data_IF_710380330596
#
_entry.id   IF_710380330596
#
_cell.length_a   1.000
_cell.length_b   1.000
_cell.length_c   1.000
_cell.angle_alpha   90.00
_cell.angle_beta   90.00
_cell.angle_gamma   90.00
#
_symmetry.space_group_name_H-M   'P 1'
#
loop_
_entity.id
_entity.type
_entity.pdbx_description
1 polymer ?
#
# COMPACT_ATOMS: atom_id res chain seq x y z
N UNK A 1 -26.31 9.86 -1.11
CA UNK A 1 -24.86 10.40 -1.50
C UNK A 1 -23.96 11.05 -2.48
N UNK A 2 -24.37 11.92 -3.05
CA UNK A 2 -23.91 12.15 -4.45
C UNK A 2 -22.53 12.61 -4.73
N UNK A 3 -21.74 12.28 -5.76
CA UNK A 3 -20.67 12.33 -5.76
C UNK A 3 -19.89 13.90 -5.85
N UNK A 4 -21.15 14.79 -6.65
CA UNK A 4 -20.97 16.12 -6.86
C UNK A 4 -21.11 17.12 -5.54
N UNK A 5 -21.78 16.21 -4.25
CA UNK A 5 -22.16 16.90 -2.99
C UNK A 5 -20.32 16.99 -2.38
N UNK A 6 -19.29 16.68 -2.94
CA UNK A 6 -18.25 16.33 -1.95
C UNK A 6 -16.80 17.30 -3.12
N UNK A 7 -17.80 17.90 -4.25
CA UNK A 7 -17.08 18.76 -5.05
C UNK A 7 -16.50 20.25 -4.90
N UNK A 8 -15.17 20.40 -5.15
CA UNK A 8 -14.84 21.59 -4.78
C UNK A 8 -13.86 21.90 -5.78
N UNK A 9 -13.63 23.34 -5.86
CA UNK A 9 -12.67 23.88 -6.68
C UNK A 9 -11.04 23.74 -5.71
N UNK A 10 -10.38 22.63 -6.41
CA UNK A 10 -8.43 22.74 -5.51
C UNK A 10 -7.84 23.33 -6.53
N UNK A 11 -6.95 24.33 -6.15
CA UNK A 11 -5.98 24.85 -7.06
C UNK A 11 -4.89 24.19 -7.18
N UNK A 12 -4.46 24.24 -8.23
CA UNK A 12 -3.10 23.77 -8.67
C UNK A 12 -1.83 24.03 -7.18
N UNK A 13 -1.90 25.51 -6.39
CA UNK A 13 -0.99 25.72 -6.06
C UNK A 13 -1.40 25.33 -4.59
N UNK A 14 -2.17 24.85 -4.03
CA UNK A 14 -2.41 24.07 -2.74
C UNK A 14 -2.09 22.76 -3.10
N UNK A 15 -1.72 21.95 -4.05
CA UNK A 15 -1.21 20.71 -4.31
C UNK A 15 0.29 20.64 -3.75
N UNK A 16 0.73 19.80 -2.63
CA UNK A 16 2.10 19.96 -2.74
C UNK A 16 2.73 19.06 -3.58
N UNK A 17 4.24 19.90 -4.46
CA UNK A 17 5.01 18.66 -5.19
C UNK A 17 6.43 18.02 -4.79
N UNK A 18 6.24 18.83 -3.37
CA UNK A 18 7.76 17.40 -2.19
C UNK A 18 6.86 18.43 -1.04
N UNK A 19 7.86 17.45 -0.14
CA UNK A 19 7.37 17.35 1.02
C UNK A 19 7.72 17.92 1.84
N UNK A 20 7.17 19.06 3.02
CA UNK A 20 8.00 19.61 4.11
C UNK A 20 8.93 18.98 4.55
N UNK A 21 10.34 19.93 4.43
CA UNK A 21 11.50 19.69 5.41
C UNK A 21 11.78 20.57 6.91
N UNK A 22 12.02 19.85 7.95
CA UNK A 22 12.12 18.45 7.90
C UNK A 22 10.39 18.58 8.05
N UNK A 23 9.91 16.76 7.48
CA UNK A 23 8.58 16.74 7.62
C UNK A 23 7.93 16.45 8.27
N UNK A 24 7.71 16.84 9.99
CA UNK A 24 7.07 16.72 11.15
C UNK A 24 7.13 18.24 11.68
N UNK A 25 7.28 19.55 10.21
CA UNK A 25 7.44 20.80 10.07
C UNK A 25 5.67 21.11 9.66
N UNK A 26 4.89 20.50 8.86
CA UNK A 26 4.33 20.02 7.80
C UNK A 26 2.90 20.30 9.06
N UNK A 27 2.04 20.98 8.48
CA UNK A 27 0.79 21.75 9.75
C UNK A 27 -0.19 20.57 9.48
N UNK A 28 -0.78 20.18 10.85
CA UNK A 28 -1.57 19.34 11.40
C UNK A 28 -3.02 19.92 12.36
N UNK A 29 -4.01 19.79 11.85
CA UNK A 29 -5.12 20.39 11.88
C UNK A 29 -5.97 19.06 12.63
N UNK A 30 -6.46 19.73 14.01
CA UNK A 30 -7.30 19.30 14.84
C UNK A 30 -8.56 19.40 14.85
N UNK A 31 -9.56 18.17 14.56
CA UNK A 31 -11.22 18.24 14.30
C UNK A 31 -11.70 17.00 15.03
N UNK A 32 -12.56 17.61 16.01
CA UNK A 32 -13.77 17.16 16.97
C UNK A 32 -14.95 17.60 16.68
N UNK A 33 -16.05 16.70 16.81
CA UNK A 33 -17.45 17.01 16.82
C UNK A 33 -17.85 17.58 16.10
N UNK A 34 -17.71 17.70 14.68
CA UNK A 34 -17.91 18.55 13.55
C UNK A 34 -17.03 19.85 13.65
N UNK A 35 -16.14 20.17 14.06
CA UNK A 35 -15.17 21.49 14.35
C UNK A 35 -13.78 21.33 14.18
N UNK A 36 -13.07 22.26 13.67
CA UNK A 36 -11.89 22.48 13.66
C UNK A 36 -11.28 23.12 15.10
N UNK A 37 -10.73 22.24 16.14
CA UNK A 37 -10.72 22.22 17.53
C UNK A 37 -8.94 23.62 17.36
N UNK A 38 -8.54 23.14 16.44
CA UNK A 38 -6.87 23.93 16.59
C UNK A 38 -5.85 23.29 15.49
N UNK A 39 -4.89 24.49 14.94
CA UNK A 39 -3.90 23.92 14.67
C UNK A 39 -2.37 24.23 14.88
N UNK A 40 -1.78 22.70 14.60
CA UNK A 40 -0.71 22.43 15.01
C UNK A 40 0.15 22.26 14.02
N UNK A 41 1.65 21.68 14.57
CA UNK A 41 2.72 20.83 13.37
C UNK A 41 2.64 19.36 13.86
N UNK A 42 2.89 18.84 13.05
CA UNK A 42 3.05 17.47 13.24
C UNK A 42 4.37 17.09 14.52
N UNK A 43 5.15 18.06 14.42
CA UNK A 43 6.05 17.79 15.64
C UNK A 43 5.66 17.76 17.07
N UNK A 44 4.36 18.55 17.06
CA UNK A 44 3.44 18.49 18.45
C UNK A 44 2.38 17.36 18.58
N UNK A 45 2.61 16.32 17.53
CA UNK A 45 1.51 15.58 17.89
C UNK A 45 1.97 14.54 19.55
N UNK A 46 3.18 14.22 20.04
CA UNK A 46 3.43 13.34 21.27
C UNK A 46 2.80 14.06 22.27
N UNK A 47 2.08 15.65 22.22
CA UNK A 47 1.77 16.41 23.29
C UNK A 47 0.44 16.38 23.05
N UNK A 48 -0.12 15.88 22.29
CA UNK A 48 -1.51 16.04 21.32
C UNK A 48 -2.15 14.07 21.78
N UNK A 49 -1.37 13.17 21.26
CA UNK A 49 -1.88 12.10 21.81
C UNK A 49 -1.71 11.94 23.41
N UNK A 50 -2.49 11.00 23.74
CA UNK A 50 -2.91 10.25 25.12
C UNK A 50 -1.56 9.42 25.37
N UNK A 51 -1.42 9.23 26.49
CA UNK A 51 -0.31 8.55 27.27
C UNK A 51 -0.78 7.32 26.89
N UNK A 52 -1.86 6.86 26.80
CA UNK A 52 -1.82 5.05 26.95
C UNK A 52 -2.38 4.77 25.03
N UNK A 53 -1.66 5.54 24.98
CA UNK A 53 -2.63 5.48 22.89
C UNK A 53 -1.33 4.25 22.51
N UNK A 54 -2.11 3.60 21.81
CA UNK A 54 -1.19 2.85 20.64
C UNK A 54 -1.56 3.41 19.29
N UNK A 55 -0.32 3.64 18.90
CA UNK A 55 -0.51 4.26 17.08
C UNK A 55 0.01 2.99 16.57
N UNK A 56 -1.11 3.28 15.15
CA UNK A 56 -0.97 2.15 14.35
C UNK A 56 -0.37 2.52 12.89
N UNK A 57 0.26 1.90 12.48
CA UNK A 57 0.54 1.76 11.36
C UNK A 57 1.49 1.38 9.97
N UNK A 58 1.00 1.81 9.36
CA UNK A 58 1.27 0.90 7.57
C UNK A 58 2.98 0.58 7.53
N UNK A 59 3.56 -0.59 7.43
CA UNK A 59 4.37 -0.44 7.32
C UNK A 59 5.14 -0.95 5.61
N UNK A 60 4.24 -1.04 4.90
CA UNK A 60 4.19 -1.48 3.54
C UNK A 60 5.19 -0.14 3.03
N UNK A 61 5.78 -0.84 2.16
CA UNK A 61 7.12 -0.25 1.16
C UNK A 61 6.58 -0.28 -0.43
N UNK A 62 7.09 0.99 -0.61
CA UNK A 62 6.37 1.04 -2.19
C UNK A 62 7.49 0.53 -3.06
N UNK A 63 7.32 0.28 -4.42
CA UNK A 63 8.36 -0.52 -5.51
C UNK A 63 8.54 0.27 -6.00
N UNK A 64 9.28 0.46 -6.79
CA UNK A 64 9.65 1.42 -8.11
C UNK A 64 8.75 0.53 -9.22
N UNK A 65 7.24 0.31 -9.07
CA UNK A 65 6.92 -0.13 -10.19
C UNK A 65 6.27 -0.11 -11.55
N UNK A 66 6.86 0.63 -12.02
CA UNK A 66 7.04 1.79 -13.32
C UNK A 66 8.25 1.69 -14.14
N UNK A 67 8.03 0.48 -14.89
CA UNK A 67 9.26 -0.53 -16.05
C UNK A 67 8.94 0.87 -17.18
N UNK A 68 10.36 1.53 -18.14
CA UNK A 68 10.17 2.35 -19.23
C UNK A 68 10.81 1.56 -20.21
N UNK A 69 10.07 1.02 -21.20
CA UNK A 69 10.75 -0.05 -22.06
C UNK A 69 10.71 0.83 -23.78
N UNK A 70 11.45 -0.04 -24.46
CA UNK A 70 11.35 0.21 -25.85
C UNK A 70 10.38 -0.90 -26.41
N UNK A 71 9.48 -0.82 -27.09
CA UNK A 71 8.99 -1.20 -28.37
C UNK A 71 10.15 -2.02 -29.80
N UNK A 72 10.21 -3.46 -30.06
CA UNK A 72 10.84 -3.58 -31.51
C UNK A 72 10.54 -2.59 -32.18
N UNK A 73 9.97 -1.69 -32.36
CA UNK A 73 9.62 -0.42 -33.68
C UNK A 73 10.12 0.64 -32.99
N UNK A 74 10.65 0.69 -32.09
CA UNK A 74 11.53 2.05 -31.19
C UNK A 74 10.38 3.15 -30.77
N UNK A 75 9.47 2.99 -30.09
CA UNK A 75 8.22 3.46 -29.29
C UNK A 75 8.36 3.17 -28.45
N UNK A 76 8.47 4.02 -27.19
CA UNK A 76 8.39 4.26 -25.72
C UNK A 76 7.27 3.29 -25.11
N UNK A 77 7.31 2.58 -24.48
CA UNK A 77 6.23 1.84 -23.60
C UNK A 77 6.26 2.42 -22.03
N UNK A 78 5.21 2.28 -21.27
CA UNK A 78 5.68 2.43 -19.93
C UNK A 78 4.60 1.29 -19.29
N UNK A 79 5.11 0.21 -18.52
CA UNK A 79 4.28 -0.79 -18.07
C UNK A 79 4.29 -0.04 -16.28
N UNK A 80 2.92 -0.39 -16.14
CA UNK A 80 2.43 -0.10 -15.08
C UNK A 80 2.29 -1.51 -14.21
N UNK A 81 3.21 -2.13 -12.69
CA UNK A 81 3.01 -3.18 -12.05
C UNK A 81 1.87 -2.95 -11.14
N UNK A 82 0.73 -4.10 -11.20
CA UNK A 82 -0.30 -3.58 -10.27
C UNK A 82 -0.52 -4.95 -9.70
N UNK A 83 -0.47 -5.88 -9.82
CA UNK A 83 -0.02 -7.42 -9.04
C UNK A 83 0.42 -8.40 -9.48
N UNK A 84 0.87 -9.33 -8.74
CA UNK A 84 1.36 -10.36 -9.26
C UNK A 84 0.21 -11.05 -9.52
N UNK A 85 0.46 -11.62 -10.78
CA UNK A 85 -0.73 -13.03 -11.74
C UNK A 85 0.18 -14.66 -11.15
N UNK A 86 -1.02 -14.88 -10.45
CA UNK A 86 -1.15 -16.78 -9.57
C UNK A 86 0.41 -16.63 -8.86
N UNK A 87 0.52 -15.41 -8.24
CA UNK A 87 1.90 -16.10 -6.36
C UNK A 87 1.57 -15.22 -5.99
N UNK A 88 1.89 -14.65 -4.77
CA UNK A 88 1.64 -13.93 -3.46
C UNK A 88 2.51 -12.90 -4.39
N UNK A 89 2.35 -11.52 -3.27
CA UNK A 89 3.73 -10.52 -3.79
C UNK A 89 4.63 -10.59 -3.20
N UNK A 90 5.33 -11.31 -2.19
CA UNK A 90 6.27 -11.86 -2.02
C UNK A 90 7.12 -13.22 -2.87
N UNK A 91 6.53 -13.79 -3.25
CA UNK A 91 6.48 -15.46 -3.88
C UNK A 91 7.02 -14.60 -5.63
N UNK A 92 6.43 -13.48 -5.62
CA UNK A 92 6.93 -12.97 -7.16
C UNK A 92 8.03 -11.74 -6.91
N UNK A 93 8.24 -11.07 -5.66
CA UNK A 93 8.99 -10.37 -5.77
C UNK A 93 10.65 -11.03 -6.11
N UNK A 94 10.36 -12.11 -4.88
CA UNK A 94 11.62 -13.26 -4.69
C UNK A 94 12.19 -14.10 -6.48
N UNK A 95 11.41 -13.83 -7.36
CA UNK A 95 11.68 -14.84 -8.15
C UNK A 95 12.73 -14.47 -8.75
N UNK A 96 13.43 -14.91 -9.89
CA UNK A 96 14.86 -14.80 -10.12
C UNK A 96 15.10 -14.82 -11.29
N UNK A 97 14.27 -15.24 -12.43
CA UNK A 97 13.87 -15.31 -13.64
C UNK A 97 13.29 -15.25 -14.62
N UNK A 98 11.60 -15.24 -14.33
CA UNK A 98 10.41 -14.79 -14.86
C UNK A 98 9.41 -14.37 -13.75
N UNK A 99 8.60 -13.76 -13.97
CA UNK A 99 7.64 -13.37 -13.31
C UNK A 99 6.16 -12.81 -14.14
N UNK A 100 4.97 -13.31 -13.83
CA UNK A 100 3.48 -12.40 -15.03
C UNK A 100 3.29 -11.63 -13.71
N UNK A 101 2.21 -10.28 -14.12
CA UNK A 101 2.09 -9.41 -13.60
C UNK A 101 1.27 -8.61 -14.05
N UNK A 102 -0.52 -8.72 -13.51
CA UNK A 102 -1.28 -7.43 -14.11
C UNK A 102 -0.59 -6.40 -14.20
N UNK A 103 -0.82 -5.39 -15.68
CA UNK A 103 -0.29 -4.31 -15.55
C UNK A 103 -1.04 -3.13 -16.87
N UNK A 104 -1.25 -2.10 -16.00
CA UNK A 104 -1.82 -1.15 -16.87
C UNK A 104 -0.38 -0.81 -17.79
N UNK A 105 -0.43 -0.49 -19.04
CA UNK A 105 0.00 -0.43 -20.30
C UNK A 105 0.15 1.13 -20.65
N UNK A 106 0.96 2.19 -20.96
CA UNK A 106 1.13 3.45 -21.38
C UNK A 106 1.47 2.98 -23.67
N UNK A 107 1.11 3.82 -23.84
CA UNK A 107 1.77 3.32 -25.59
C UNK A 107 1.66 2.09 -26.04
N UNK A 108 0.61 1.41 -25.58
CA UNK A 108 0.01 -0.17 -25.93
C UNK A 108 -0.09 -0.07 -27.32
N UNK A 109 -0.82 0.84 -27.70
CA UNK A 109 -1.56 0.75 -29.08
C UNK A 109 -0.83 0.01 -30.06
N UNK A 110 0.38 -0.18 -30.66
CA UNK A 110 0.81 -0.56 -31.11
C UNK A 110 2.10 -1.54 -31.12
N UNK A 111 1.81 -2.59 -29.97
CA UNK A 111 2.88 -3.40 -29.37
C UNK A 111 1.27 -4.72 -29.36
N UNK A 112 1.57 -4.91 -30.50
CA UNK A 112 0.89 -6.13 -30.91
C UNK A 112 1.40 -7.39 -31.02
N UNK A 113 2.26 -7.49 -31.52
CA UNK A 113 3.65 -8.44 -31.06
C UNK A 113 5.05 -7.87 -30.72
N UNK A 114 5.79 -8.85 -30.20
CA UNK A 114 7.24 -9.42 -29.79
C UNK A 114 7.33 -8.92 -28.25
N UNK A 115 8.89 -8.47 -28.07
CA UNK A 115 9.15 -8.54 -26.63
C UNK A 115 9.69 -6.81 -26.56
N UNK A 116 9.25 -5.82 -25.79
CA UNK A 116 9.45 -5.04 -25.52
C UNK A 116 10.92 -5.07 -24.67
N UNK A 117 11.80 -4.21 -24.43
CA UNK A 117 12.95 -4.16 -23.50
C UNK A 117 13.55 -2.91 -23.00
N UNK A 118 14.33 -3.24 -22.08
CA UNK A 118 14.81 -1.70 -21.52
C UNK A 118 16.07 -2.42 -20.89
N UNK A 119 17.80 -1.86 -21.20
CA UNK A 119 18.97 -1.99 -20.63
C UNK A 119 19.27 -0.86 -20.12
N UNK A 120 19.73 -1.00 -19.11
CA UNK A 120 20.34 0.01 -17.86
C UNK A 120 21.81 -0.47 -17.43
N UNK A 121 22.41 0.33 -17.56
CA UNK A 121 24.02 0.06 -16.66
C UNK A 121 24.07 1.15 -15.50
N UNK A 122 25.03 0.16 -14.43
CA UNK A 122 25.11 1.14 -12.90
C UNK A 122 26.15 0.23 -13.00
N UNK A 123 26.51 1.10 -11.23
CA UNK A 123 28.30 0.37 -10.89
C UNK A 123 28.13 -1.16 -10.10
N UNK A 124 26.53 -1.73 -10.55
CA UNK A 124 26.69 -3.29 -10.25
C UNK A 124 26.83 -3.66 -11.48
N UNK A 125 26.54 -3.18 -12.17
CA UNK A 125 26.90 -3.91 -13.87
C UNK A 125 25.76 -3.58 -14.51
N UNK A 126 25.43 -4.44 -15.65
CA UNK A 126 24.37 -4.47 -16.91
C UNK A 126 23.17 -5.17 -16.74
N UNK A 127 22.37 -4.80 -16.57
CA UNK A 127 21.16 -5.12 -16.26
C UNK A 127 19.89 -5.27 -17.67
N UNK A 128 19.56 -5.95 -17.74
CA UNK A 128 18.25 -6.10 -19.23
C UNK A 128 16.24 -7.03 -18.78
N UNK A 129 15.84 -6.58 -19.10
CA UNK A 129 14.46 -6.92 -18.85
C UNK A 129 13.98 -7.00 -19.91
N UNK A 130 13.16 -7.93 -20.33
CA UNK A 130 11.85 -7.91 -21.55
C UNK A 130 10.42 -7.92 -20.70
N UNK A 131 9.76 -7.48 -22.00
CA UNK A 131 8.77 -7.60 -21.42
C UNK A 131 7.74 -8.42 -22.36
N UNK A 132 6.71 -9.42 -22.64
CA UNK A 132 5.91 -10.12 -23.67
C UNK A 132 4.70 -9.75 -22.80
N UNK A 133 3.82 -9.50 -23.60
CA UNK A 133 2.19 -9.58 -23.20
C UNK A 133 1.59 -11.31 -23.34
N UNK A 134 1.32 -11.69 -22.40
CA UNK A 134 1.02 -13.23 -22.40
C UNK A 134 -0.85 -12.93 -21.93
N UNK A 135 -1.30 -11.96 -21.88
CA UNK A 135 -3.07 -12.31 -21.52
C UNK A 135 -3.67 -11.18 -21.43
N UNK A 136 -4.75 -10.42 -21.34
CA UNK A 136 -5.13 -9.21 -21.39
C UNK A 136 -6.96 -9.84 -20.93
N UNK A 137 -7.50 -8.73 -19.71
CA UNK A 137 -9.05 -9.28 -19.28
C UNK A 137 -9.32 -7.87 -18.50
N UNK A 138 -10.54 -7.41 -19.19
CA UNK A 138 -10.63 -5.99 -18.61
C UNK A 138 -10.26 -4.80 -18.34
N UNK A 139 -9.13 -4.90 -20.16
CA UNK A 139 -8.56 -3.80 -20.08
C UNK A 139 -7.23 -3.47 -19.29
N UNK A 140 -6.79 -4.94 -18.82
CA UNK A 140 -5.47 -4.92 -17.70
C UNK A 140 -4.80 -5.73 -18.30
N UNK A 141 -3.56 -5.82 -18.79
CA UNK A 141 -2.48 -6.80 -19.66
C UNK A 141 -1.90 -8.06 -18.41
N UNK A 142 -2.00 -8.84 -18.69
CA UNK A 142 -0.42 -9.92 -18.18
C UNK A 142 0.37 -9.76 -19.35
N UNK A 143 1.35 -9.56 -18.10
CA UNK A 143 2.87 -9.18 -18.59
C UNK A 143 3.93 -10.36 -18.27
N UNK A 144 4.39 -11.14 -19.01
CA UNK A 144 5.61 -11.79 -18.46
C UNK A 144 6.72 -10.71 -18.58
N UNK A 145 7.59 -11.09 -17.76
CA UNK A 145 9.13 -10.00 -17.22
C UNK A 145 9.99 -11.21 -17.03
N UNK A 146 10.92 -11.05 -17.87
CA UNK A 146 12.59 -11.74 -17.56
C UNK A 146 13.32 -10.78 -17.85
N UNK A 147 14.23 -10.89 -17.05
CA UNK A 147 15.55 -10.22 -16.84
C UNK A 147 16.72 -11.02 -16.69
N UNK A 148 18.40 -10.23 -17.06
CA UNK A 148 19.29 -10.96 -16.22
C UNK A 148 20.30 -9.36 -16.21
N UNK A 149 21.25 -10.15 -15.15
CA UNK A 149 21.83 -9.16 -14.91
C UNK A 149 23.53 -9.53 -14.76
N UNK A 150 24.33 -8.44 -15.41
CA UNK A 150 25.70 -9.15 -15.56
C UNK A 150 26.62 -8.37 -15.00
N UNK A 151 27.40 -8.69 -13.78
CA UNK A 151 27.69 -8.18 -12.81
C UNK A 151 29.21 -7.25 -13.61
N UNK A 152 29.56 -6.18 -13.18
CA UNK A 152 30.09 -5.14 -13.40
C UNK A 152 31.97 -5.94 -12.35
N UNK A 153 31.81 -6.35 -11.67
CA UNK A 153 32.61 -7.07 -11.16
C UNK A 153 33.69 -8.11 -11.50
N UNK A 154 32.84 -9.12 -11.89
CA UNK A 154 32.97 -10.35 -12.52
C UNK A 154 33.02 -10.55 -13.63
N UNK A 155 31.98 -9.93 -14.61
CA UNK A 155 31.29 -9.95 -15.92
C UNK A 155 30.40 -11.19 -15.96
N UNK A 156 30.36 -12.08 -15.12
CA UNK A 156 29.41 -13.37 -14.88
C UNK A 156 27.78 -12.61 -14.85
N UNK A 157 26.88 -13.62 -15.51
CA UNK A 157 25.48 -12.97 -15.13
C UNK A 157 25.15 -14.20 -13.71
N UNK A 158 24.35 -12.88 -13.00
CA UNK A 158 24.83 -13.25 -11.63
C UNK A 158 22.68 -13.59 -11.30
N UNK A 159 22.14 -14.51 -10.32
CA UNK A 159 21.07 -14.46 -10.30
C UNK A 159 20.85 -13.44 -9.10
N UNK A 160 19.24 -12.36 -9.70
CA UNK A 160 18.90 -11.40 -9.25
C UNK A 160 17.45 -11.57 -8.98
N UNK A 161 16.99 -10.78 -7.72
CA UNK A 161 15.57 -11.54 -7.42
C UNK A 161 14.45 -9.98 -8.15
N UNK A 162 13.30 -9.87 -8.55
CA UNK A 162 12.62 -9.40 -9.18
C UNK A 162 12.40 -7.71 -8.59
N UNK A 163 12.62 -8.05 -7.33
CA UNK A 163 12.80 -6.67 -5.89
C UNK A 163 13.77 -5.94 -6.43
N UNK A 164 14.85 -6.57 -6.91
CA UNK A 164 16.44 -6.11 -7.16
C UNK A 164 16.25 -5.40 -8.53
N UNK A 165 15.98 -5.90 -9.65
CA UNK A 165 15.65 -5.39 -11.16
C UNK A 165 14.90 -3.91 -10.92
N UNK A 166 13.69 -4.01 -10.16
CA UNK A 166 12.84 -2.97 -9.85
C UNK A 166 13.89 -1.81 -9.03
N UNK A 167 14.68 -2.16 -8.09
CA UNK A 167 15.59 -1.30 -7.77
C UNK A 167 16.52 -0.72 -8.68
N UNK A 168 16.54 -1.39 -9.49
CA UNK A 168 17.77 -0.94 -10.55
C UNK A 168 17.15 -0.06 -11.54
N UNK A 169 16.06 -0.67 -12.35
CA UNK A 169 15.63 -0.11 -13.44
C UNK A 169 13.86 0.65 -13.11
N UNK A 170 13.29 0.53 -12.77
CA UNK A 170 12.02 0.64 -12.00
C UNK A 170 12.04 2.33 -11.81
N UNK A 171 10.95 3.00 -12.08
CA UNK A 171 10.65 4.53 -11.64
C UNK A 171 9.37 4.11 -10.23
N UNK A 172 9.64 5.35 -9.25
CA UNK A 172 8.31 5.53 -8.58
C UNK A 172 7.53 5.62 -8.79
N UNK A 173 6.26 4.99 -8.54
CA UNK A 173 5.15 5.18 -8.91
C UNK A 173 4.19 6.58 -8.36
N UNK A 174 4.43 8.06 -8.76
CA UNK A 174 3.93 8.94 -8.45
C UNK A 174 2.38 8.82 -8.29
N UNK A 175 1.54 9.46 -7.63
CA UNK A 175 0.44 9.69 -7.69
C UNK A 175 0.31 10.75 -9.14
N UNK A 176 -1.21 10.79 -9.74
CA UNK A 176 -1.26 11.24 -11.13
C UNK A 176 -1.46 12.48 -10.95
N UNK A 177 -2.33 12.92 -9.73
CA UNK A 177 -2.61 14.71 -9.38
C UNK A 177 -1.18 15.22 -9.07
N UNK A 178 0.00 15.04 -8.61
CA UNK A 178 1.44 15.72 -8.63
C UNK A 178 1.80 16.10 -10.08
N UNK A 179 1.44 15.59 -11.30
CA UNK A 179 1.48 15.94 -12.78
C UNK A 179 3.09 16.46 -13.06
N UNK A 180 3.87 15.82 -13.00
CA UNK A 180 5.68 15.64 -12.77
C UNK A 180 5.82 14.23 -12.92
N UNK A 181 7.23 14.26 -13.63
CA UNK A 181 8.07 12.81 -13.77
C UNK A 181 8.44 13.01 -12.30
N UNK A 182 8.64 11.50 -11.85
CA UNK A 182 9.70 10.78 -10.72
C UNK A 182 10.97 10.73 -10.79
N UNK A 183 11.57 11.39 -10.08
CA UNK A 183 12.79 11.78 -9.57
C UNK A 183 13.18 10.64 -8.69
N UNK A 184 14.83 11.35 -8.44
CA UNK A 184 15.44 10.15 -7.63
C UNK A 184 14.78 10.70 -6.17
N UNK A 185 14.85 11.32 -5.99
CA UNK A 185 14.54 11.69 -4.06
C UNK A 185 13.19 11.35 -4.03
N UNK A 186 12.23 10.98 -4.62
CA UNK A 186 11.02 10.66 -4.71
C UNK A 186 11.11 8.73 -4.21
N UNK A 187 12.50 8.53 -4.33
CA UNK A 187 12.79 7.06 -3.46
C UNK A 187 12.66 6.87 -2.03
N UNK A 188 12.89 8.36 -2.06
CA UNK A 188 12.79 8.34 -0.10
C UNK A 188 11.99 9.62 -0.23
N UNK A 189 11.36 10.37 -0.57
CA UNK A 189 9.96 11.26 -0.19
C UNK A 189 8.60 10.52 -0.38
N UNK A 190 8.74 9.85 -1.51
CA UNK A 190 7.48 8.56 -1.15
C UNK A 190 7.39 7.69 -0.60
N UNK A 191 7.84 7.48 0.78
CA UNK A 191 8.59 6.40 1.50
C UNK A 191 8.02 6.87 3.27
N UNK A 192 7.25 6.37 3.94
CA UNK A 192 7.36 6.51 5.78
C UNK A 192 8.77 6.09 6.11
N UNK A 193 9.07 6.67 7.38
CA UNK A 193 10.29 6.04 7.56
C UNK A 193 10.65 4.74 8.62
N UNK A 194 9.53 4.43 8.14
CA UNK A 194 9.27 3.10 9.09
C UNK A 194 8.41 2.11 7.87
N UNK A 195 8.68 2.18 6.49
CA UNK A 195 8.39 1.10 5.30
C UNK A 195 9.51 0.27 5.26
N UNK A 196 8.86 -1.14 5.53
CA UNK A 196 10.05 -2.50 5.65
C UNK A 196 9.50 -3.75 4.42
N UNK A 197 8.03 -3.49 4.42
CA UNK A 197 7.55 -4.76 3.63
C UNK A 197 7.52 -4.31 2.16
N UNK A 198 8.03 -4.74 1.29
CA UNK A 198 7.95 -4.18 -0.20
C UNK A 198 6.78 -5.15 -0.39
N UNK A 199 6.29 -3.93 -1.44
CA UNK A 199 4.57 -4.85 -2.49
C UNK A 199 3.72 -3.61 -2.85
N UNK A 200 3.83 -2.18 -2.13
CA UNK A 200 2.65 -0.78 -2.41
C UNK A 200 3.08 -0.61 -3.68
N UNK A 201 2.17 0.08 -4.57
CA UNK A 201 2.41 1.23 -5.27
C UNK A 201 2.07 1.90 -4.97
N UNK A 202 1.73 2.62 -3.86
CA UNK A 202 1.43 3.90 -3.59
C UNK A 202 1.73 3.77 -1.90
N UNK A 203 2.29 5.29 -1.61
CA UNK A 203 2.13 5.19 0.24
C UNK A 203 1.77 5.45 1.11
N UNK A 204 1.39 5.03 2.02
CA UNK A 204 0.71 5.94 3.15
C UNK A 204 0.69 6.77 3.74
N UNK A 205 0.12 7.81 2.53
CA UNK A 205 0.79 9.38 2.41
C UNK A 205 0.19 9.73 3.80
N UNK A 206 -0.63 9.58 4.91
CA UNK A 206 -0.81 10.11 6.05
C UNK A 206 0.49 10.26 6.92
N UNK A 207 1.54 8.94 7.33
CA UNK A 207 2.60 8.20 7.33
C UNK A 207 3.59 9.14 6.99
N UNK A 208 3.87 10.06 5.84
CA UNK A 208 4.71 10.17 5.15
C UNK A 208 5.38 11.57 6.24
N UNK A 209 4.30 12.82 7.06
CA UNK A 209 4.72 13.66 8.01
C UNK A 209 5.45 13.24 8.79
N UNK A 210 5.60 12.04 9.41
CA UNK A 210 6.39 11.62 10.52
C UNK A 210 7.83 11.10 10.25
N UNK A 211 9.04 11.66 10.76
CA UNK A 211 10.12 12.05 10.39
C UNK A 211 10.64 11.01 11.54
N UNK A 212 12.00 10.35 11.19
CA UNK A 212 12.67 9.92 12.52
C UNK A 212 12.88 10.08 13.73
N UNK A 213 13.05 11.39 14.14
CA UNK A 213 12.96 12.28 15.37
C UNK A 213 11.55 12.31 15.92
N UNK A 214 10.53 12.41 15.37
CA UNK A 214 9.32 12.46 16.43
C UNK A 214 8.92 10.77 16.14
N UNK A 215 9.23 10.02 15.22
CA UNK A 215 8.69 8.52 15.85
C UNK A 215 9.68 8.10 17.06
N UNK A 216 10.86 8.93 17.04
CA UNK A 216 12.12 8.69 18.07
C UNK A 216 10.70 9.27 19.48
N UNK A 217 10.49 10.35 19.05
CA UNK A 217 9.26 10.92 20.31
C UNK A 217 8.41 10.61 20.77
N UNK A 218 7.50 9.61 20.02
CA UNK A 218 6.23 9.06 20.07
C UNK A 218 7.30 7.49 20.52
N UNK A 219 7.72 6.72 20.63
CA UNK A 219 7.97 6.00 20.93
C UNK A 219 8.08 6.22 22.34
N UNK A 220 8.44 7.11 23.28
CA UNK A 220 8.84 7.29 24.37
C UNK A 220 7.67 7.67 25.35
N UNK A 221 6.24 7.74 24.64
CA UNK A 221 4.76 8.07 25.27
C UNK A 221 4.29 7.26 24.88
N UNK A 222 4.03 6.55 23.40
CA UNK A 222 2.85 5.70 23.00
C UNK A 222 3.83 4.43 22.63
N UNK A 223 3.05 3.51 22.30
CA UNK A 223 3.33 2.16 21.84
C UNK A 223 3.01 2.15 20.31
N UNK A 224 3.98 2.23 19.63
CA UNK A 224 3.63 2.05 18.35
C UNK A 224 3.77 0.38 17.44
N UNK A 225 2.78 0.35 16.86
CA UNK A 225 2.46 -1.16 16.14
C UNK A 225 2.06 -1.03 14.79
N UNK A 226 2.47 -1.87 14.12
CA UNK A 226 3.20 -2.21 12.29
C UNK A 226 1.60 -2.90 12.04
N UNK A 227 1.18 -2.45 10.57
CA UNK A 227 0.35 -3.90 10.05
C UNK A 227 0.84 -3.35 8.80
N UNK A 228 0.82 -4.35 7.87
CA UNK A 228 1.18 -4.31 6.27
C UNK A 228 -0.38 -4.45 5.90
N UNK A 229 -0.34 -3.09 4.54
CA UNK A 229 -1.50 -3.17 3.70
C UNK A 229 -0.94 -2.68 2.11
N UNK A 230 -0.75 -3.72 1.35
CA UNK A 230 -0.15 -3.46 0.00
C UNK A 230 -1.01 -2.56 -0.60
N UNK A 231 -1.01 -0.91 -0.81
CA UNK A 231 -1.49 -0.22 -1.19
C UNK A 231 -1.53 -0.50 -2.75
N UNK A 232 -2.95 -0.75 -3.40
CA UNK A 232 -2.64 -1.45 -4.96
C UNK A 232 -3.09 -0.01 -5.57
N UNK A 233 -3.00 0.09 -7.30
CA UNK A 233 -3.07 1.22 -7.91
C UNK A 233 -4.60 1.52 -8.49
N UNK A 234 -5.93 0.97 -7.94
CA UNK A 234 -7.39 1.22 -7.73
C UNK A 234 -7.21 2.86 -6.47
N UNK A 235 -5.88 2.91 -5.57
CA UNK A 235 -6.30 4.48 -5.35
C UNK A 235 -6.12 5.39 -6.26
N UNK A 236 -5.80 5.08 -7.85
CA UNK A 236 -5.83 6.29 -8.57
C UNK A 236 -6.44 6.55 -9.37
N UNK A 237 -7.45 5.52 -9.11
CA UNK A 237 -8.86 5.59 -10.03
C UNK A 237 -9.57 6.43 -9.80
N UNK A 238 -10.37 7.27 -10.47
CA UNK A 238 -10.88 8.57 -9.87
C UNK A 238 -12.60 7.81 -9.42
N UNK A 239 -13.21 8.52 -8.30
CA UNK A 239 -14.43 8.02 -8.16
C UNK A 239 -15.46 8.12 -9.67
N UNK A 240 -16.33 7.25 -9.48
CA UNK A 240 -17.31 7.07 -10.63
C UNK A 240 -18.38 8.21 -10.06
N UNK A 241 -19.07 8.53 -11.75
CA UNK A 241 -20.33 9.58 -11.00
C UNK A 241 -21.26 8.85 -10.71
N UNK A 242 -22.51 9.64 -9.65
CA UNK A 242 -23.57 9.48 -9.08
C UNK A 242 -23.63 9.17 -7.80
N UNK A 243 -24.26 7.80 -7.16
CA UNK A 243 -23.39 7.43 -5.72
C UNK A 243 -22.32 6.91 -5.44
N UNK A 244 -21.80 7.49 -4.57
CA UNK A 244 -20.62 6.88 -4.10
C UNK A 244 -20.75 5.47 -3.58
N UNK A 245 -21.73 5.16 -2.91
CA UNK A 245 -22.08 3.91 -2.56
C UNK A 245 -21.93 2.87 -3.67
N UNK A 246 -22.30 3.36 -4.53
CA UNK A 246 -21.55 2.09 -6.20
C UNK A 246 -21.11 2.53 -6.78
N UNK A 247 -19.44 3.20 -6.07
CA UNK A 247 -18.14 2.84 -6.25
C UNK A 247 -17.62 1.59 -5.73
N UNK A 248 -16.97 0.67 -6.89
CA UNK A 248 -16.83 -0.61 -5.87
C UNK A 248 -14.82 -0.59 -5.93
N UNK A 249 -14.72 -0.51 -4.17
CA UNK A 249 -13.46 -0.57 -3.58
C UNK A 249 -12.82 -1.58 -4.23
N UNK A 250 -11.39 -1.79 -5.09
CA UNK A 250 -10.33 -2.60 -5.28
C UNK A 250 -9.89 -3.89 -4.11
N UNK A 251 -9.83 -4.68 -3.87
CA UNK A 251 -9.82 -4.96 -2.57
C UNK A 251 -8.23 -4.95 -2.66
N UNK A 252 -7.32 -4.99 -1.27
CA UNK A 252 -6.30 -5.09 -0.95
C UNK A 252 -5.51 -6.17 -0.21
N UNK A 253 -4.49 -6.57 -0.20
CA UNK A 253 -3.69 -7.40 0.90
C UNK A 253 -2.71 -7.10 2.42
N UNK A 254 -3.51 -7.89 2.86
CA UNK A 254 -3.33 -6.98 4.40
C UNK A 254 -2.17 -8.37 5.11
N UNK A 255 -1.68 -8.05 6.23
CA UNK A 255 -0.86 -8.74 6.91
C UNK A 255 -1.12 -8.50 8.45
N UNK A 256 -0.87 -9.13 9.50
CA UNK A 256 -0.92 -8.45 11.02
C UNK A 256 -0.40 -9.80 11.50
N UNK A 257 0.75 -9.48 12.46
CA UNK A 257 1.48 -10.26 13.14
C UNK A 257 0.77 -11.08 14.38
N UNK A 258 0.78 -12.04 14.72
CA UNK A 258 0.45 -12.41 16.21
C UNK A 258 0.12 -11.29 16.80
N UNK A 259 1.63 -10.60 17.61
CA UNK A 259 1.89 -9.88 18.65
C UNK A 259 0.89 -8.76 18.32
N UNK A 260 0.51 -7.90 17.08
CA UNK A 260 -0.10 -6.85 16.81
C UNK A 260 -1.75 -7.22 17.32
N UNK A 261 -1.99 -8.90 16.63
CA UNK A 261 -3.90 -9.51 17.33
C UNK A 261 -3.24 -9.37 19.01
N UNK A 262 -2.49 -9.42 19.40
CA UNK A 262 -2.13 -9.55 20.85
C UNK A 262 -2.39 -8.52 21.76
N UNK A 263 -2.33 -6.80 20.81
CA UNK A 263 -2.22 -5.70 21.33
C UNK A 263 -3.17 -4.49 21.10
N UNK A 264 -4.62 -5.91 20.02
CA UNK A 264 -5.16 -5.07 19.99
C UNK A 264 -6.26 -5.96 21.01
N UNK A 265 -5.87 -6.95 21.43
CA UNK A 265 -6.66 -7.10 22.81
C UNK A 265 -6.66 -6.77 23.72
N UNK A 266 -6.15 -5.88 24.47
CA UNK A 266 -5.49 -5.12 25.05
C UNK A 266 -6.70 -4.10 25.35
N UNK A 267 -7.47 -4.27 26.90
CA UNK A 267 -8.66 -3.43 27.66
C UNK A 267 -8.32 -1.93 27.42
N UNK A 268 -8.43 -0.99 27.69
CA UNK A 268 -8.58 0.64 28.05
C UNK A 268 -7.52 1.09 27.64
N UNK A 269 -6.94 1.30 26.18
CA UNK A 269 -6.25 1.70 25.70
C UNK A 269 -6.27 2.58 24.47
N UNK A 270 -6.11 3.67 24.19
CA UNK A 270 -6.92 4.73 23.25
C UNK A 270 -5.74 3.97 22.08
N UNK A 271 -6.88 3.72 20.60
CA UNK A 271 -6.34 3.29 19.57
C UNK A 271 -6.28 4.45 18.10
N UNK A 272 -5.18 4.93 17.89
CA UNK A 272 -5.10 5.72 16.72
C UNK A 272 -4.50 5.05 15.46
N UNK A 273 -5.45 5.16 14.56
CA UNK A 273 -5.10 4.35 13.28
C UNK A 273 -4.08 5.55 12.19
N UNK A 274 -3.16 5.67 11.79
CA UNK A 274 -2.53 6.27 10.65
C UNK A 274 -2.57 6.41 9.28
N UNK A 275 -3.71 6.98 8.87
CA UNK A 275 -3.80 7.15 7.59
C UNK A 275 -5.39 6.26 7.69
N UNK A 276 -6.35 6.01 6.27
CA UNK A 276 -7.32 5.20 6.05
C UNK A 276 -6.91 3.74 5.58
N UNK A 277 -5.60 3.80 5.27
CA UNK A 277 -5.32 2.06 5.59
C UNK A 277 -5.04 1.74 6.68
N UNK A 278 -4.34 1.77 7.33
CA UNK A 278 -4.13 1.21 8.53
C UNK A 278 -5.83 1.39 9.61
N UNK A 279 -6.51 2.58 9.35
CA UNK A 279 -7.82 2.27 9.84
C UNK A 279 -8.82 1.14 9.07
N UNK A 280 -8.75 0.98 7.61
CA UNK A 280 -9.10 -0.32 7.37
C UNK A 280 -8.93 -1.39 7.36
N UNK A 281 -7.72 -1.75 7.80
CA UNK A 281 -6.99 -2.90 8.14
C UNK A 281 -7.39 -3.24 9.62
N UNK A 282 -7.29 -2.51 10.86
CA UNK A 282 -8.12 -2.78 11.99
C UNK A 282 -9.77 -3.19 12.13
N UNK A 283 -10.43 -2.49 10.88
CA UNK A 283 -11.86 -2.48 11.01
C UNK A 283 -11.75 -3.50 10.72
N UNK A 284 -10.97 -3.86 9.52
CA UNK A 284 -11.86 -5.67 8.08
C UNK A 284 -11.35 -6.73 9.35
N UNK A 285 -10.33 -6.42 10.64
CA UNK A 285 -10.15 -7.71 11.60
C UNK A 285 -11.10 -7.97 12.35
N UNK A 286 -11.91 -7.13 13.17
CA UNK A 286 -12.83 -7.32 13.52
C UNK A 286 -14.00 -7.83 13.18
N UNK A 287 -14.31 -7.61 11.55
CA UNK A 287 -15.67 -8.14 11.14
C UNK A 287 -15.14 -9.70 10.46
N UNK A 288 -13.77 -9.66 10.37
CA UNK A 288 -13.10 -11.47 10.05
C UNK A 288 -13.41 -12.11 10.81
N UNK A 289 -13.16 -11.64 11.85
CA UNK A 289 -13.50 -12.30 13.57
C UNK A 289 -14.63 -12.37 13.78
N UNK A 290 -15.48 -12.05 13.28
CA UNK A 290 -16.86 -11.79 13.55
C UNK A 290 -17.34 -12.98 12.56
N UNK A 291 -16.84 -13.22 11.19
CA UNK A 291 -16.94 -14.05 10.38
C UNK A 291 -16.44 -15.36 10.52
N UNK A 292 -15.31 -15.54 10.97
CA UNK A 292 -14.64 -16.11 11.44
C UNK A 292 -15.44 -17.32 12.71
N UNK A 293 -16.03 -16.27 13.71
CA UNK A 293 -16.40 -17.27 14.72
C UNK A 293 -17.86 -17.72 13.95
N UNK A 294 -18.76 -17.15 13.17
CA UNK A 294 -19.76 -17.65 12.53
C UNK A 294 -19.82 -18.88 11.57
N UNK A 295 -18.45 -19.10 10.96
CA UNK A 295 -18.55 -20.59 9.97
C UNK A 295 -17.59 -20.98 10.39
N UNK A 296 -16.78 -21.14 11.22
CA UNK A 296 -15.45 -22.11 11.98
C UNK A 296 -14.51 -22.08 11.07
N UNK A 297 -14.25 -20.91 9.75
CA UNK A 297 -13.26 -21.33 9.36
C UNK A 297 -12.26 -20.12 9.14
N UNK A 298 -11.32 -20.04 9.21
CA UNK A 298 -10.50 -18.61 9.23
C UNK A 298 -10.47 -18.04 7.88
N UNK A 299 -11.27 -16.76 7.58
CA UNK A 299 -11.76 -16.01 6.37
C UNK A 299 -10.51 -15.77 6.00
N UNK A 300 -10.04 -15.71 4.63
CA UNK A 300 -9.23 -14.94 3.69
C UNK A 300 -9.71 -13.43 3.42
N UNK A 301 -10.99 -13.43 2.48
CA UNK A 301 -11.59 -12.21 2.36
C UNK A 301 -12.43 -11.54 3.07
N UNK A 302 -12.96 -10.22 3.44
CA UNK A 302 -13.73 -9.09 3.54
C UNK A 302 -14.52 -8.30 2.04
N UNK A 303 -15.87 -8.63 2.04
CA UNK A 303 -16.38 -7.96 0.46
C UNK A 303 -16.77 -6.58 1.53
N UNK A 304 -16.85 -5.58 0.62
CA UNK A 304 -16.77 -4.00 0.84
C UNK A 304 -18.03 -3.84 1.56
N UNK A 305 -19.02 -4.73 1.19
CA UNK A 305 -20.18 -4.33 1.72
C UNK A 305 -20.62 -5.40 2.92
N UNK A 306 -19.80 -6.67 2.84
CA UNK A 306 -20.49 -7.75 4.12
C UNK A 306 -21.06 -7.42 5.28
N UNK A 307 -20.31 -6.78 6.03
CA UNK A 307 -20.01 -6.09 7.23
C UNK A 307 -21.48 -5.38 7.63
N UNK A 308 -21.88 -4.98 6.69
CA UNK A 308 -23.36 -4.28 6.48
C UNK A 308 -24.71 -4.90 6.40
N UNK A 309 -24.24 -5.95 5.43
CA UNK A 309 -25.46 -6.75 5.08
C UNK A 309 -25.57 -8.17 5.92
N UNK A 310 -24.48 -8.49 6.12
CA UNK A 310 -24.35 -10.08 6.60
C UNK A 310 -23.95 -10.15 8.03
N UNK A 311 -23.19 -9.44 8.29
CA UNK A 311 -22.38 -9.82 9.41
C UNK A 311 -22.43 -8.81 10.59
N UNK A 312 -23.16 -7.74 10.11
CA UNK A 312 -23.95 -7.10 11.63
C UNK A 312 -25.02 -7.36 12.53
N UNK A 313 -25.84 -7.81 12.32
CA UNK A 313 -26.83 -8.86 12.50
C UNK A 313 -25.67 -9.83 13.76
N UNK A 314 -25.31 -10.52 13.02
CA UNK A 314 -24.25 -11.20 13.77
C UNK A 314 -22.91 -10.62 14.68
N UNK A 315 -22.98 -9.84 14.41
CA UNK A 315 -21.94 -9.27 15.52
C UNK A 315 -23.08 -8.78 16.43
N UNK A 316 -24.04 -7.78 16.38
CA UNK A 316 -25.45 -7.34 17.28
C UNK A 316 -25.04 -8.61 18.09
N UNK A 317 -25.61 -9.81 18.11
CA UNK A 317 -25.55 -11.09 18.72
C UNK A 317 -24.67 -11.37 19.53
N UNK A 318 -23.26 -11.36 18.74
CA UNK A 318 -22.25 -11.74 19.24
C UNK A 318 -21.91 -10.82 21.35
N UNK A 319 -22.12 -9.50 20.53
CA UNK A 319 -22.07 -8.63 21.52
C UNK A 319 -20.59 -8.19 21.80
N UNK A 320 -19.75 -8.63 20.51
CA UNK A 320 -18.20 -8.27 21.04
C UNK A 320 -17.50 -7.29 20.96
N UNK A 321 -17.10 -6.51 21.57
CA UNK A 321 -15.91 -5.42 21.55
C UNK A 321 -14.84 -5.79 20.37
N UNK A 322 -14.08 -5.30 19.95
CA UNK A 322 -12.51 -5.06 19.21
C UNK A 322 -11.94 -6.16 19.82
N UNK A 323 -11.53 -6.30 21.42
CA UNK A 323 -10.67 -6.97 22.43
C UNK A 323 -11.22 -8.00 22.58
N UNK A 324 -12.57 -8.21 22.49
CA UNK A 324 -13.34 -9.35 22.88
C UNK A 324 -13.06 -9.96 21.34
N UNK A 325 -13.27 -9.47 20.23
CA UNK A 325 -12.94 -10.21 18.67
C UNK A 325 -11.49 -11.13 18.94
N UNK A 326 -10.58 -9.89 18.96
CA UNK A 326 -9.03 -9.92 19.00
C UNK A 326 -8.32 -11.27 19.63
N UNK A 327 -9.17 -10.71 21.06
CA UNK A 327 -8.28 -11.95 22.34
C UNK A 327 -8.97 -13.46 21.80
N UNK A 328 -10.66 -13.59 21.22
CA UNK A 328 -10.95 -14.87 20.34
C UNK A 328 -9.54 -15.29 19.21
N UNK A 329 -9.63 -14.25 18.39
CA UNK A 329 -8.49 -14.56 17.24
C UNK A 329 -7.16 -14.85 17.96
N UNK A 330 -6.52 -14.31 18.91
CA UNK A 330 -5.04 -14.49 19.36
C UNK A 330 -4.71 -16.24 19.52
N UNK A 331 -6.36 -16.71 20.33
CA UNK A 331 -6.83 -18.25 20.54
C UNK A 331 -6.90 -18.88 19.59
N UNK A 332 -7.17 -18.63 18.38
CA UNK A 332 -7.48 -19.61 17.35
C UNK A 332 -6.60 -19.53 16.47
N UNK A 333 -5.45 -18.58 16.39
CA UNK A 333 -4.23 -18.30 15.48
C UNK A 333 -3.24 -19.37 15.53
N UNK A 334 -3.05 -19.67 17.34
CA UNK A 334 -1.72 -20.71 17.26
C UNK A 334 -0.48 -19.97 17.09
N UNK A 335 -0.34 -18.71 17.52
CA UNK A 335 0.87 -17.74 16.87
C UNK A 335 1.73 -17.70 15.43
N UNK A 336 0.31 -17.67 15.04
CA UNK A 336 0.70 -17.48 13.09
C UNK A 336 0.03 -15.71 12.73
N UNK A 337 0.95 -15.44 12.22
CA UNK A 337 0.47 -14.18 11.69
C UNK A 337 -1.06 -14.09 10.72
N UNK A 338 -1.76 -13.13 10.58
CA UNK A 338 -2.93 -13.49 9.67
C UNK A 338 -2.54 -12.66 8.48
N UNK A 339 -3.10 -13.15 7.25
CA UNK A 339 -2.86 -12.76 6.14
C UNK A 339 -4.42 -12.62 5.79
N UNK A 340 -4.96 -12.28 5.06
CA UNK A 340 -6.14 -11.69 4.04
C UNK A 340 -6.58 -10.25 3.46
N UNK A 341 -7.44 -10.15 2.75
CA UNK A 341 -7.64 -9.64 1.58
C UNK A 341 -9.08 -8.53 2.16
N UNK A 342 -9.07 -7.17 2.32
CA UNK A 342 -10.48 -6.33 2.54
C UNK A 342 -10.66 -5.26 1.29
#
# INVERSE_FOLDING_TARGET
>A
MQNAEYAYELPESAIAVHPAMPRSSARLLTWRDGAVTSHHRFKDLPAILHADTQLWVNNTRVIRARLLLMKPTGGRLEVFLLEPHERSMEQALASTQCVVWKCMVKGAKRWTAGEAALQVEDSRGKWEVTAKRVGMDEGVRYIELKWTHRSAATGDVQEVSFVELLEAMGKMPLPPYMRRPAEEQDAEDYQTVYAEVPGSVAAPTAGLHLDAQLMANLSASTSIHHITLHVGAGTFKPLVEGDVRNHVMHGENCSVSFDAIQALAEDGVHRVATGTTSLRTLESLYWLAIKWKETGEQPFELNQWEWRNELGTKADRLGWSMETAMQWCANALDRKDWSFRT
#
